data_IF_723323140673
#
_entry.id   IF_723323140673
#
_cell.length_a   1.000
_cell.length_b   1.000
_cell.length_c   1.000
_cell.angle_alpha   90.00
_cell.angle_beta   90.00
_cell.angle_gamma   90.00
#
_symmetry.space_group_name_H-M   'P 1'
#
loop_
_entity.id
_entity.type
_entity.pdbx_description
1 polymer ?
#
# COMPACT_ATOMS: atom_id res chain seq x y z
N UNK A 1 -1.41 -15.68 6.07
CA UNK A 1 -0.92 -14.13 6.24
C UNK A 1 -1.74 -12.96 5.45
N UNK A 2 -1.87 -11.98 6.01
CA UNK A 2 -2.82 -11.24 5.48
C UNK A 2 -1.71 -10.37 4.93
N UNK A 3 -1.86 -9.01 4.20
CA UNK A 3 -1.07 -7.82 4.17
C UNK A 3 -1.79 -6.61 4.75
N UNK A 4 -1.63 -6.22 5.73
CA UNK A 4 -1.83 -4.85 6.58
C UNK A 4 -0.89 -3.89 6.41
N UNK A 5 -1.51 -2.39 6.28
CA UNK A 5 -1.39 -1.19 6.11
C UNK A 5 -1.58 -0.69 7.59
N UNK A 6 -0.01 0.11 7.81
CA UNK A 6 0.29 0.79 9.15
C UNK A 6 0.62 1.90 9.11
N UNK A 7 0.31 3.15 9.84
CA UNK A 7 1.28 4.31 9.87
C UNK A 7 2.22 4.23 10.77
N UNK A 8 3.45 4.87 10.64
CA UNK A 8 4.62 5.14 10.93
C UNK A 8 4.93 6.51 11.35
N UNK A 9 5.57 6.82 12.62
CA UNK A 9 6.21 8.50 12.37
C UNK A 9 8.07 7.80 12.69
N UNK A 10 8.23 8.71 12.08
CA UNK A 10 10.18 8.57 12.05
C UNK A 10 10.72 9.23 12.92
N UNK A 11 11.35 7.98 14.05
CA UNK A 11 11.93 8.71 14.60
C UNK A 11 13.29 9.37 13.76
N UNK A 12 14.46 10.15 14.66
CA UNK A 12 15.20 10.87 14.00
C UNK A 12 16.30 9.83 13.88
N UNK A 13 17.09 9.75 12.73
CA UNK A 13 18.23 8.97 12.22
C UNK A 13 18.39 7.51 12.76
N UNK A 14 17.40 7.08 13.37
CA UNK A 14 17.25 5.28 13.11
C UNK A 14 16.89 4.58 12.10
N UNK A 15 17.45 4.19 10.93
CA UNK A 15 17.52 2.74 10.42
C UNK A 15 16.61 2.03 11.38
N UNK A 16 14.91 1.75 11.18
CA UNK A 16 14.32 0.96 12.16
C UNK A 16 13.53 2.14 13.37
N UNK A 17 13.75 2.35 13.40
CA UNK A 17 12.81 3.40 14.68
C UNK A 17 11.84 3.75 14.34
N UNK A 18 10.89 3.24 14.37
CA UNK A 18 9.29 3.13 13.52
C UNK A 18 8.93 3.11 15.10
N UNK A 19 7.95 4.10 15.23
CA UNK A 19 6.54 4.25 16.19
C UNK A 19 5.33 3.89 15.47
N UNK A 20 4.80 2.92 15.52
CA UNK A 20 3.45 2.32 14.63
C UNK A 20 2.36 3.25 15.59
N UNK A 21 1.59 3.99 14.89
CA UNK A 21 0.94 4.81 15.08
C UNK A 21 -0.88 3.95 15.23
N UNK A 22 -1.07 3.74 16.75
CA UNK A 22 -1.94 2.71 17.12
C UNK A 22 -3.29 3.32 15.90
N UNK A 23 -3.85 2.39 15.14
CA UNK A 23 -5.35 2.35 14.33
C UNK A 23 -6.27 3.35 15.43
N UNK A 24 -7.32 4.16 15.07
CA UNK A 24 -8.43 4.58 15.64
C UNK A 24 -9.26 2.89 15.96
N UNK A 25 -10.30 2.72 16.79
CA UNK A 25 -11.22 1.73 16.78
C UNK A 25 -11.88 1.08 15.61
N UNK A 26 -11.95 0.25 14.70
CA UNK A 26 -12.83 0.21 14.12
C UNK A 26 -12.26 0.52 12.85
N UNK A 27 -11.03 0.78 12.23
CA UNK A 27 -10.34 1.68 11.43
C UNK A 27 -9.38 0.16 10.76
N UNK A 28 -10.34 -0.13 9.33
CA UNK A 28 -9.44 -1.85 8.34
C UNK A 28 -8.40 -1.05 7.69
N UNK A 29 -7.62 -2.34 8.34
CA UNK A 29 -6.03 -1.85 7.82
C UNK A 29 -5.69 -3.20 6.81
N UNK A 30 -6.80 -3.98 6.63
CA UNK A 30 -6.38 -5.41 5.77
C UNK A 30 -6.56 -4.79 4.01
N UNK A 31 -5.19 -4.92 3.01
CA UNK A 31 -5.08 -4.55 1.68
C UNK A 31 -5.05 -5.77 1.41
N UNK A 32 -5.32 -7.11 1.95
CA UNK A 32 -5.12 -7.93 0.77
C UNK A 32 -4.55 -9.47 1.50
N UNK A 33 -4.81 -10.54 0.86
CA UNK A 33 -4.01 -11.84 1.49
C UNK A 33 -2.60 -12.01 1.10
N UNK A 34 -1.42 -12.35 1.85
CA UNK A 34 -0.37 -12.68 1.33
C UNK A 34 -0.18 -13.08 0.26
N UNK A 35 -0.58 -13.85 -0.99
CA UNK A 35 -0.67 -13.55 -2.43
C UNK A 35 -0.89 -12.40 -2.97
N UNK A 36 -1.70 -11.94 -2.97
CA UNK A 36 -2.04 -10.38 -3.51
C UNK A 36 -0.80 -9.82 -3.66
N UNK A 37 -0.06 -10.16 -2.93
CA UNK A 37 1.31 -9.23 -3.10
C UNK A 37 1.83 -9.70 -5.02
N UNK A 38 1.69 -10.88 -4.90
CA UNK A 38 2.06 -11.11 -6.55
C UNK A 38 1.01 -11.36 -7.69
N UNK A 39 -0.41 -11.42 -7.39
CA UNK A 39 -0.86 -11.94 -8.09
C UNK A 39 -1.63 -10.73 -8.38
N UNK A 40 -2.01 -9.50 -7.48
CA UNK A 40 -2.78 -8.48 -7.78
C UNK A 40 -1.42 -7.07 -7.77
N UNK A 41 -0.85 -7.15 -7.03
CA UNK A 41 -0.06 -5.90 -6.47
C UNK A 41 1.10 -5.54 -7.28
N UNK A 42 1.71 -7.09 -7.29
CA UNK A 42 3.01 -7.21 -8.12
C UNK A 42 2.83 -7.48 -9.91
N UNK A 43 1.53 -7.53 -10.09
CA UNK A 43 0.90 -8.13 -11.56
C UNK A 43 1.56 -6.91 -12.78
N UNK A 44 2.20 -8.27 -14.02
CA UNK A 44 2.04 -7.02 -14.88
C UNK A 44 1.00 -5.98 -15.61
N UNK A 45 -0.46 -5.88 -15.25
CA UNK A 45 -1.19 -5.73 -15.46
C UNK A 45 -1.12 -3.84 -14.59
N UNK A 46 -0.72 -4.29 -13.37
CA UNK A 46 -0.53 -3.21 -12.36
C UNK A 46 0.48 -2.38 -12.90
N UNK A 47 1.76 -2.87 -13.19
CA UNK A 47 3.28 -2.28 -13.52
C UNK A 47 3.21 -1.77 -15.21
N UNK A 48 1.81 -2.45 -15.72
CA UNK A 48 1.72 -1.78 -16.80
C UNK A 48 1.20 -0.38 -17.40
N UNK A 49 0.17 -0.39 -16.05
CA UNK A 49 -0.56 1.26 -15.84
C UNK A 49 0.45 2.36 -14.75
N UNK A 50 2.13 1.79 -14.88
CA UNK A 50 2.78 2.93 -14.37
C UNK A 50 2.82 2.45 -13.19
N UNK A 51 2.53 2.20 -11.98
CA UNK A 51 2.63 1.59 -11.05
C UNK A 51 3.91 1.35 -10.31
N UNK A 52 4.54 2.40 -9.50
CA UNK A 52 5.71 2.06 -9.08
C UNK A 52 6.20 1.74 -7.32
N UNK A 53 5.04 1.72 -6.53
CA UNK A 53 4.99 1.96 -5.49
C UNK A 53 4.43 0.54 -4.78
N UNK A 54 3.02 -0.07 -5.53
CA UNK A 54 2.13 -1.25 -5.15
C UNK A 54 3.30 -2.85 -5.66
N UNK A 55 3.78 -2.74 -6.90
CA UNK A 55 4.19 -3.38 -7.12
C UNK A 55 6.00 -4.33 -6.52
N UNK A 56 6.50 -3.17 -5.79
CA UNK A 56 7.24 -3.82 -4.60
C UNK A 56 7.14 -4.71 -3.79
N UNK A 57 5.78 -4.52 -3.17
CA UNK A 57 5.50 -5.68 -2.75
C UNK A 57 5.89 -7.62 -3.00
N UNK A 58 5.55 -7.32 -4.75
CA UNK A 58 6.20 -8.90 -4.71
C UNK A 58 7.73 -9.00 -5.30
N UNK A 59 8.49 -7.42 -4.96
CA UNK A 59 10.19 -7.57 -5.56
C UNK A 59 10.81 -7.74 -4.23
N UNK A 60 10.50 -8.99 -3.27
CA UNK A 60 11.15 -9.04 -2.09
C UNK A 60 12.42 -9.24 -2.12
N UNK A 61 13.52 -8.08 -1.38
CA UNK A 61 14.63 -8.49 -1.12
C UNK A 61 15.15 -8.56 0.03
N UNK A 62 15.97 -8.84 1.03
CA UNK A 62 16.89 -8.52 2.00
C UNK A 62 16.58 -7.59 2.75
N UNK A 63 16.84 -6.43 2.20
CA UNK A 63 16.21 -5.16 2.83
C UNK A 63 15.23 -4.54 3.40
N UNK A 64 14.16 -4.85 2.35
CA UNK A 64 12.84 -4.92 2.21
C UNK A 64 11.74 -5.76 2.91
N UNK A 65 12.47 -6.94 2.93
CA UNK A 65 11.65 -8.39 3.93
C UNK A 65 10.00 -8.32 3.28
N UNK A 66 10.35 -8.02 2.08
CA UNK A 66 8.95 -8.03 1.47
C UNK A 66 7.73 -7.09 2.06
N UNK A 67 8.04 -5.53 2.75
CA UNK A 67 7.25 -4.71 3.38
C UNK A 67 7.54 -3.76 2.08
N UNK A 68 6.56 -3.16 1.81
CA UNK A 68 6.73 -1.53 1.14
C UNK A 68 6.25 -0.65 2.03
N UNK A 69 7.32 0.17 2.19
CA UNK A 69 7.47 1.72 2.86
C UNK A 69 7.09 2.69 2.07
N UNK A 70 6.35 3.77 1.90
CA UNK A 70 6.20 5.35 1.86
C UNK A 70 6.98 6.22 2.12
N UNK A 71 7.46 7.00 2.33
CA UNK A 71 8.23 7.70 3.23
C UNK A 71 7.07 9.16 3.55
N UNK A 72 7.12 9.80 4.48
CA UNK A 72 5.91 11.21 4.44
C UNK A 72 6.40 12.11 3.09
N UNK A 73 7.44 12.03 2.55
CA UNK A 73 7.12 13.06 1.26
C UNK A 73 7.23 12.30 0.32
N UNK A 74 6.84 11.20 0.33
CA UNK A 74 6.32 10.46 -0.91
C UNK A 74 4.71 10.09 -0.84
N UNK A 75 3.98 9.67 0.19
CA UNK A 75 1.87 10.20 0.40
C UNK A 75 2.08 10.79 -0.99
N UNK A 76 2.25 11.55 -1.21
CA UNK A 76 1.39 12.27 -2.76
C UNK A 76 1.32 11.62 -3.61
N UNK A 77 2.48 10.93 -4.49
CA UNK A 77 2.97 10.01 -5.21
C UNK A 77 2.28 8.81 -5.27
N UNK A 78 2.26 8.34 -3.78
CA UNK A 78 1.59 6.90 -3.79
C UNK A 78 -0.12 7.26 -3.62
N UNK A 79 -0.86 8.86 -3.30
CA UNK A 79 -1.81 8.36 -2.96
C UNK A 79 -2.49 8.10 -4.81
N UNK A 80 -1.39 9.19 -5.66
CA UNK A 80 -1.86 9.32 -7.28
C UNK A 80 -1.69 8.08 -8.12
N UNK A 81 -0.86 6.99 -7.43
CA UNK A 81 -0.73 5.64 -7.90
C UNK A 81 -1.92 4.79 -7.40
N UNK A 82 -2.55 4.91 -6.37
CA UNK A 82 -3.70 4.86 -5.82
C UNK A 82 -5.12 5.04 -6.78
N UNK A 83 -5.47 6.31 -6.73
CA UNK A 83 -6.61 6.97 -7.67
C UNK A 83 -5.84 6.32 -9.05
N UNK A 84 -4.85 6.73 -9.61
CA UNK A 84 -4.55 5.91 -11.27
C UNK A 84 -5.33 4.45 -11.24
N UNK A 85 -4.75 3.31 -10.25
CA UNK A 85 -5.14 2.18 -10.31
C UNK A 85 -6.75 1.66 -9.97
N UNK A 86 -7.68 2.82 -9.53
CA UNK A 86 -9.27 2.78 -8.68
C UNK A 86 -9.93 3.30 -10.33
N UNK A 87 -8.93 4.38 -11.21
CA UNK A 87 -9.49 4.82 -12.46
C UNK A 87 -9.29 3.30 -13.45
N UNK A 88 -8.45 2.91 -13.08
CA UNK A 88 -8.29 1.14 -14.15
C UNK A 88 -8.81 0.41 -13.86
N UNK A 89 -9.87 0.53 -12.17
CA UNK A 89 -10.14 -0.78 -11.63
C UNK A 89 -10.45 -2.39 -12.63
N UNK A 90 -11.43 -1.43 -13.75
CA UNK A 90 -12.29 -2.55 -14.70
C UNK A 90 -10.98 -3.28 -15.22
N UNK A 91 -9.98 -2.80 -16.27
CA UNK A 91 -8.94 -3.34 -16.78
C UNK A 91 -7.52 -4.38 -15.45
N UNK A 92 -7.85 -3.82 -14.14
CA UNK A 92 -6.85 -4.74 -13.22
C UNK A 92 -8.14 -5.95 -13.16
N UNK A 93 -9.13 -5.75 -12.87
CA UNK A 93 -9.85 -6.89 -12.68
C UNK A 93 -10.11 -7.21 -13.74
N UNK A 94 -10.43 -7.70 -14.99
CA UNK A 94 -10.53 -8.19 -16.26
C UNK A 94 -9.22 -9.02 -16.19
N UNK A 95 -7.97 -8.73 -16.39
CA UNK A 95 -6.37 -8.93 -16.67
C UNK A 95 -6.08 -10.17 -15.22
N UNK A 96 -6.81 -9.60 -13.99
CA UNK A 96 -6.24 -10.53 -12.86
C UNK A 96 -7.13 -11.38 -12.22
N UNK A 97 -8.63 -11.06 -12.51
CA UNK A 97 -9.20 -11.91 -12.38
C UNK A 97 -10.33 -11.53 -10.76
N UNK A 98 -9.75 -10.60 -10.23
CA UNK A 98 -10.41 -10.27 -8.63
C UNK A 98 -11.04 -8.92 -9.24
N UNK A 99 -12.12 -9.29 -7.76
CA UNK A 99 -13.28 -8.35 -8.22
C UNK A 99 -12.92 -6.90 -8.27
N UNK A 100 -13.62 -6.14 -8.71
CA UNK A 100 -13.42 -4.52 -9.04
C UNK A 100 -13.48 -3.94 -7.59
N UNK A 101 -14.60 -4.36 -6.85
CA UNK A 101 -15.31 -3.55 -5.58
C UNK A 101 -14.19 -3.84 -4.41
N UNK A 102 -13.50 -4.94 -4.37
CA UNK A 102 -12.56 -5.91 -3.59
C UNK A 102 -11.40 -5.17 -3.93
N UNK A 103 -10.75 -4.67 -5.52
CA UNK A 103 -9.77 -3.65 -5.52
C UNK A 103 -10.02 -2.37 -5.12
N UNK A 104 -11.21 -1.95 -5.37
CA UNK A 104 -11.55 -0.72 -4.95
C UNK A 104 -11.46 -0.38 -3.37
N UNK A 105 -11.48 -1.23 -2.66
CA UNK A 105 -11.80 -1.42 -1.23
C UNK A 105 -10.28 -1.27 -0.57
N UNK A 106 -9.59 -1.82 -0.80
CA UNK A 106 -8.30 -2.00 -1.07
C UNK A 106 -7.45 -0.75 -0.94
N UNK A 107 -7.81 -0.08 -2.47
CA UNK A 107 -7.51 1.03 -2.58
C UNK A 107 -7.59 2.14 -1.49
N UNK A 108 -8.77 2.08 -1.61
CA UNK A 108 -9.36 3.09 -0.35
C UNK A 108 -8.84 2.89 1.09
N UNK A 109 -8.86 1.87 1.18
CA UNK A 109 -8.01 1.21 2.72
C UNK A 109 -6.52 2.18 2.72
N UNK A 110 -5.79 1.98 1.94
CA UNK A 110 -4.76 2.43 1.37
C UNK A 110 -4.52 4.33 1.49
N UNK A 111 -5.50 4.52 0.65
CA UNK A 111 -5.96 6.01 0.83
C UNK A 111 -6.08 6.86 1.87
N UNK A 112 -7.24 5.94 3.75
CA UNK A 112 -7.44 6.22 4.32
C UNK A 112 -6.06 6.11 5.23
N UNK A 113 -5.11 5.33 5.12
CA UNK A 113 -3.75 5.17 5.64
C UNK A 113 -2.81 6.54 5.42
N UNK A 114 -3.05 6.99 4.04
CA UNK A 114 -2.13 8.29 3.57
C UNK A 114 -2.74 9.59 4.67
N UNK A 115 -4.04 9.95 4.40
CA UNK A 115 -4.98 11.15 5.03
C UNK A 115 -4.40 11.06 6.22
N UNK A 116 -4.28 9.28 7.41
CA UNK A 116 -3.56 9.29 8.59
C UNK A 116 -2.22 9.75 8.89
N UNK A 117 -1.25 8.92 7.95
CA UNK A 117 -0.20 9.73 8.12
C UNK A 117 0.35 10.84 7.92
N UNK A 118 -0.67 11.61 6.91
CA UNK A 118 -0.60 13.07 6.76
C UNK A 118 -0.50 13.43 8.36
N UNK A 119 -1.42 13.47 9.21
CA UNK A 119 -1.58 14.10 10.27
C UNK A 119 -0.92 13.95 11.22
N UNK A 120 0.10 12.93 11.65
CA UNK A 120 0.48 12.67 11.98
C UNK A 120 2.48 13.10 11.36
N UNK A 121 2.36 13.81 10.47
CA UNK A 121 3.73 14.04 9.83
C UNK A 121 4.62 12.78 9.31
N UNK A 122 3.64 11.19 9.51
CA UNK A 122 4.66 10.18 9.07
C UNK A 122 4.26 9.38 8.06
N UNK A 123 4.87 8.37 7.81
CA UNK A 123 4.55 7.22 6.39
C UNK A 123 3.87 6.03 6.53
N UNK A 124 3.69 5.65 5.61
CA UNK A 124 2.86 4.37 5.56
C UNK A 124 4.04 3.27 5.34
N UNK A 125 3.59 1.86 5.74
CA UNK A 125 4.08 0.53 5.64
C UNK A 125 2.94 -0.23 5.29
N UNK A 126 2.99 -1.46 4.44
CA UNK A 126 2.39 -2.39 4.46
C UNK A 126 3.45 -3.70 4.54
N UNK A 127 3.09 -4.49 5.33
CA UNK A 127 3.58 -6.02 5.97
C UNK A 127 3.39 -6.94 5.24
#
# INVERSE_FOLDING_TARGET
MSLDISVWIPDGDAYAGRDVVVDPPGTSTGVGAEGLRYELWGSAAVRRLGATFLPQLADITVDNRGHLQVLPGQLDAFEQECVLLAEAVEQLSAATGYDADRILHYLATMRHAVERARVVHGGIIIW
#
